data_IF_642518287591
#
_entry.id   IF_642518287591
#
_cell.length_a   1.000
_cell.length_b   1.000
_cell.length_c   1.000
_cell.angle_alpha   90.00
_cell.angle_beta   90.00
_cell.angle_gamma   90.00
#
_symmetry.space_group_name_H-M   'P 1'
#
loop_
_entity.id
_entity.type
_entity.pdbx_description
1 polymer ?
#
# COMPACT_ATOMS: atom_id res chain seq x y z
N UNK A 1 2.24 -17.05 -0.98
CA UNK A 1 1.97 -17.47 -2.11
C UNK A 1 0.22 -18.21 -2.42
N UNK A 2 0.22 -19.46 -1.49
CA UNK A 2 -1.20 -20.13 -1.00
C UNK A 2 -2.34 -19.32 -0.53
N UNK A 3 -2.15 -18.29 -0.19
CA UNK A 3 -3.01 -17.08 0.69
C UNK A 3 -3.88 -16.88 -0.20
N UNK A 4 -4.01 -16.01 -1.59
CA UNK A 4 -4.38 -15.53 -2.27
C UNK A 4 -5.33 -16.49 -3.07
N UNK A 5 -5.34 -17.70 -3.24
CA UNK A 5 -6.36 -18.64 -3.36
C UNK A 5 -7.19 -19.42 -2.21
N UNK A 6 -6.92 -18.80 -1.21
CA UNK A 6 -7.12 -19.45 0.16
C UNK A 6 -8.34 -17.73 0.33
N UNK A 7 -8.36 -16.91 -0.07
CA UNK A 7 -8.81 -16.06 0.10
C UNK A 7 -7.86 -14.83 1.15
N UNK A 8 -7.40 -15.72 1.51
CA UNK A 8 -6.50 -14.73 3.35
C UNK A 8 -5.56 -14.18 2.34
N UNK A 9 -5.69 -12.60 2.83
CA UNK A 9 -5.20 -11.36 2.46
C UNK A 9 -3.95 -11.11 3.84
N UNK A 10 -2.96 -10.60 3.82
CA UNK A 10 -1.98 -9.64 4.62
C UNK A 10 -1.97 -8.21 4.42
N UNK A 11 -1.89 -8.13 5.55
CA UNK A 11 -1.45 -6.39 5.15
C UNK A 11 -0.66 -6.05 6.27
N UNK A 12 0.47 -5.18 6.10
CA UNK A 12 1.77 -5.18 6.56
C UNK A 12 1.94 -3.40 6.76
N UNK A 13 2.20 -3.01 7.89
CA UNK A 13 2.50 -1.77 8.12
C UNK A 13 3.77 -1.10 8.80
N UNK A 14 4.61 -0.27 8.63
CA UNK A 14 5.40 0.54 9.46
C UNK A 14 5.62 1.61 9.09
N UNK A 15 6.48 2.28 9.73
CA UNK A 15 6.97 3.89 9.64
C UNK A 15 8.13 4.37 9.46
N UNK A 16 9.02 3.12 9.30
CA UNK A 16 10.49 2.84 9.31
C UNK A 16 10.77 1.71 8.10
N UNK A 17 10.66 1.87 6.90
CA UNK A 17 10.26 0.07 6.22
C UNK A 17 12.39 0.22 6.00
N UNK A 18 12.65 -0.69 6.19
CA UNK A 18 13.76 -1.20 6.34
C UNK A 18 14.68 -3.05 6.37
N UNK A 19 15.68 -3.48 5.74
CA UNK A 19 15.86 -4.76 5.56
C UNK A 19 15.35 -5.98 6.84
N UNK A 20 15.42 -5.18 8.11
CA UNK A 20 15.23 -5.51 9.22
C UNK A 20 13.48 -6.06 9.17
N UNK A 21 12.82 -5.29 9.12
CA UNK A 21 10.98 -5.58 9.07
C UNK A 21 10.60 -5.79 7.99
N UNK A 22 11.25 -5.54 7.14
CA UNK A 22 10.66 -6.14 5.45
C UNK A 22 11.91 -6.87 4.81
N UNK A 23 12.20 -7.68 5.48
CA UNK A 23 13.26 -8.72 4.56
C UNK A 23 12.93 -9.20 3.36
N UNK A 24 13.72 -9.72 2.25
CA UNK A 24 13.49 -10.34 0.59
C UNK A 24 12.64 -11.14 1.10
N UNK A 25 12.49 -11.99 1.83
CA UNK A 25 11.77 -13.13 1.94
C UNK A 25 10.03 -12.34 1.96
N UNK A 26 10.28 -11.30 2.80
CA UNK A 26 8.79 -10.65 2.59
C UNK A 26 8.32 -10.06 0.89
N UNK A 27 9.36 -9.24 1.02
CA UNK A 27 9.15 -8.62 -0.46
C UNK A 27 9.43 -9.55 -1.79
N UNK A 28 9.51 -10.45 -1.69
CA UNK A 28 9.28 -11.06 -3.00
C UNK A 28 8.00 -12.12 -2.82
N UNK A 29 7.05 -11.36 -2.23
CA UNK A 29 5.61 -12.00 -1.85
C UNK A 29 4.35 -10.98 -1.48
N UNK A 30 5.23 -9.65 -1.80
CA UNK A 30 4.15 -8.47 -1.94
C UNK A 30 3.56 -8.03 -3.20
N UNK A 31 2.19 -8.46 -3.43
CA UNK A 31 1.61 -7.74 -4.64
C UNK A 31 1.24 -6.65 -4.53
N UNK A 32 1.52 -6.02 -3.85
CA UNK A 32 0.93 -4.49 -3.68
C UNK A 32 1.89 -3.23 -2.65
N UNK A 33 2.37 -2.44 -2.93
CA UNK A 33 2.75 -1.52 -1.78
C UNK A 33 2.09 -0.26 -2.00
N UNK A 34 1.96 0.12 -0.57
CA UNK A 34 1.35 1.96 -0.65
C UNK A 34 2.19 2.67 0.39
N UNK A 35 3.41 3.75 -0.46
CA UNK A 35 4.27 4.02 0.23
C UNK A 35 4.08 5.58 0.24
N UNK A 36 3.12 6.00 1.92
CA UNK A 36 3.15 7.68 1.95
C UNK A 36 4.28 8.83 2.37
N UNK A 37 4.01 9.39 1.40
CA UNK A 37 5.55 10.69 1.36
C UNK A 37 6.48 10.29 0.23
N UNK A 38 7.31 11.28 0.49
CA UNK A 38 8.39 11.07 -0.54
C UNK A 38 9.51 10.17 -0.24
N UNK A 39 9.63 8.73 -0.55
CA UNK A 39 11.18 7.94 0.05
C UNK A 39 11.74 8.50 -0.87
N UNK A 40 13.22 8.50 0.48
CA UNK A 40 14.43 8.83 0.22
C UNK A 40 14.56 7.21 -0.84
N UNK A 41 15.99 7.73 -1.95
CA UNK A 41 16.14 6.62 -2.91
C UNK A 41 16.51 5.00 -2.52
N UNK A 42 16.83 4.89 -1.40
CA UNK A 42 17.42 2.92 -1.03
C UNK A 42 15.76 2.76 -0.19
N UNK A 43 15.08 3.35 0.04
CA UNK A 43 14.05 3.06 0.53
C UNK A 43 12.74 3.22 -0.45
N UNK A 44 12.81 3.89 -1.28
CA UNK A 44 12.42 3.78 -3.34
C UNK A 44 12.82 2.22 -3.55
N UNK A 45 14.09 1.75 -3.89
CA UNK A 45 14.40 0.52 -4.46
C UNK A 45 14.12 -0.30 -3.69
N UNK A 46 13.65 -0.82 -2.08
CA UNK A 46 13.58 -1.76 -1.53
C UNK A 46 12.21 -1.71 -1.34
N UNK A 47 11.43 -0.99 -1.11
CA UNK A 47 9.90 -0.96 -0.85
C UNK A 47 9.74 -1.41 -2.57
N UNK A 48 10.06 -0.98 -3.40
CA UNK A 48 9.38 -0.92 -4.92
C UNK A 48 10.00 -2.00 -5.57
N UNK A 49 10.53 -2.88 -4.60
CA UNK A 49 12.11 -3.82 -5.63
C UNK A 49 11.63 -4.95 -6.88
N UNK A 50 10.07 -4.90 -7.01
CA UNK A 50 9.61 -5.58 -7.69
C UNK A 50 9.19 -4.70 -9.43
N UNK A 51 9.16 -3.07 -9.24
CA UNK A 51 9.00 -2.09 -10.00
C UNK A 51 9.87 -1.58 -11.05
N UNK A 52 9.75 -1.53 -11.66
CA UNK A 52 10.83 0.21 -12.77
C UNK A 52 10.71 1.31 -12.51
N UNK A 53 12.37 1.63 -11.91
CA UNK A 53 12.41 2.77 -10.99
C UNK A 53 12.73 4.19 -12.06
N UNK A 54 12.86 3.91 -13.08
CA UNK A 54 13.76 4.87 -13.87
C UNK A 54 12.79 6.29 -13.92
N UNK A 55 11.51 6.48 -14.20
CA UNK A 55 10.22 7.36 -14.25
C UNK A 55 9.51 7.57 -13.11
N UNK A 56 10.08 7.15 -11.92
CA UNK A 56 9.09 7.34 -10.67
C UNK A 56 8.71 8.74 -10.27
N UNK A 57 7.55 9.30 -9.97
CA UNK A 57 7.25 10.78 -9.76
C UNK A 57 7.37 10.47 -8.77
N UNK A 58 7.71 12.12 -8.31
CA UNK A 58 7.78 12.79 -7.03
C UNK A 58 6.50 12.80 -6.52
N UNK A 59 7.02 12.44 -5.06
CA UNK A 59 5.50 12.74 -3.89
C UNK A 59 6.30 14.16 -3.08
N UNK A 60 5.11 15.27 -3.24
CA UNK A 60 5.24 16.48 -2.70
C UNK A 60 4.91 16.19 -1.20
N UNK A 61 5.04 17.80 -0.47
CA UNK A 61 4.44 17.57 0.61
C UNK A 61 2.44 17.73 0.88
N UNK A 62 2.38 17.40 -0.25
CA UNK A 62 0.73 17.38 -0.07
C UNK A 62 0.35 15.75 0.66
N UNK A 63 -0.57 16.46 1.70
CA UNK A 63 -1.11 15.70 2.75
C UNK A 63 -1.91 14.29 2.30
N UNK A 64 -1.88 13.21 2.40
CA UNK A 64 -2.18 11.84 1.96
C UNK A 64 -1.48 11.54 0.23
N UNK A 65 -0.74 12.50 -0.07
CA UNK A 65 0.14 11.77 -0.89
C UNK A 65 1.07 10.59 -0.93
N UNK A 66 0.94 10.03 -2.01
CA UNK A 66 1.63 8.67 -1.73
C UNK A 66 2.15 8.24 -3.35
N UNK A 67 3.29 6.84 -3.07
CA UNK A 67 3.58 6.24 -4.45
C UNK A 67 2.64 4.90 -4.15
N UNK A 68 1.84 4.38 -4.94
CA UNK A 68 1.01 2.79 -5.00
C UNK A 68 1.45 2.06 -6.07
N UNK A 69 1.67 0.64 -6.07
CA UNK A 69 1.64 -0.14 -6.97
C UNK A 69 1.28 -1.65 -6.66
N UNK A 70 0.42 -1.96 -7.25
CA UNK A 70 -0.60 -3.39 -7.40
C UNK A 70 0.33 -4.21 -9.08
N UNK A 71 0.23 -5.93 -8.58
CA UNK A 71 -0.23 -6.66 -9.05
C UNK A 71 -1.67 -6.43 -9.74
N UNK A 72 -1.16 -6.49 -11.25
CA UNK A 72 -2.38 -6.20 -11.87
C UNK A 72 -2.81 -5.09 -12.64
N UNK A 73 -2.58 -3.96 -12.27
CA UNK A 73 -2.51 -2.56 -12.33
C UNK A 73 -1.34 -2.50 -13.88
N UNK A 74 -1.56 -1.92 -15.15
CA UNK A 74 -1.20 -2.52 -16.46
C UNK A 74 0.19 -0.92 -16.35
N UNK A 75 0.88 -1.30 -14.57
CA UNK A 75 1.57 -0.21 -14.89
C UNK A 75 2.89 -0.97 -14.29
N UNK A 76 3.99 -0.56 -15.00
CA UNK A 76 5.53 -1.16 -14.11
C UNK A 76 6.46 0.08 -13.15
N UNK A 77 5.80 0.85 -13.59
CA UNK A 77 6.25 1.81 -12.08
C UNK A 77 5.52 1.99 -11.21
N UNK A 78 5.88 2.33 -10.09
CA UNK A 78 5.17 2.83 -9.06
C UNK A 78 3.61 3.80 -9.17
N UNK A 79 2.53 3.99 -9.20
CA UNK A 79 2.00 5.60 -9.34
C UNK A 79 1.63 6.18 -8.34
N UNK A 80 1.52 8.12 -8.56
CA UNK A 80 1.21 8.67 -7.72
C UNK A 80 0.19 8.85 -7.31
N UNK A 81 -0.43 8.68 -6.00
CA UNK A 81 -2.19 8.80 -5.53
C UNK A 81 -2.23 9.41 -4.06
N UNK A 82 -3.71 9.69 -4.20
CA UNK A 82 -3.72 10.35 -2.82
C UNK A 82 -4.80 9.80 -1.82
N UNK A 83 -4.08 9.15 -1.27
CA UNK A 83 -4.76 8.19 0.16
C UNK A 83 -6.04 9.05 1.05
N UNK A 84 -7.26 8.77 1.05
CA UNK A 84 -8.40 9.18 1.44
C UNK A 84 -8.19 9.68 3.25
N UNK A 85 -8.35 10.88 3.45
CA UNK A 85 -8.43 11.21 4.63
C UNK A 85 -9.53 10.29 5.54
N UNK A 86 -9.48 10.07 6.80
CA UNK A 86 -10.60 9.61 7.62
C UNK A 86 -10.44 10.18 8.45
N UNK A 87 -11.57 10.86 8.94
CA UNK A 87 -12.08 11.67 10.17
C UNK A 87 -13.16 10.65 10.68
N UNK A 88 -13.49 11.05 11.99
CA UNK A 88 -14.39 10.97 13.03
C UNK A 88 -15.84 10.33 12.11
N UNK A 89 -16.34 11.35 11.31
CA UNK A 89 -17.21 11.13 10.43
C UNK A 89 -17.34 10.36 8.88
N UNK A 90 -16.17 10.14 8.71
CA UNK A 90 -15.51 9.03 7.83
C UNK A 90 -15.59 7.51 8.09
N UNK A 91 -15.21 7.71 9.42
CA UNK A 91 -15.26 6.61 10.24
C UNK A 91 -16.78 6.09 10.07
N UNK A 92 -17.84 6.46 10.89
CA UNK A 92 -18.94 6.27 11.40
C UNK A 92 -19.66 5.98 9.75
N UNK A 93 -19.78 6.62 8.71
CA UNK A 93 -20.10 6.24 7.86
C UNK A 93 -19.97 4.66 7.41
N UNK A 94 -17.85 4.41 7.31
CA UNK A 94 -17.69 3.14 7.30
C UNK A 94 -18.56 2.24 8.23
N UNK A 95 -18.51 2.41 9.47
CA UNK A 95 -19.46 1.67 10.52
C UNK A 95 -20.36 1.14 10.32
N UNK A 96 -21.59 2.15 9.61
CA UNK A 96 -22.97 2.15 8.81
C UNK A 96 -22.69 0.77 7.70
N UNK A 97 -21.50 1.40 7.09
CA UNK A 97 -21.79 0.35 5.57
C UNK A 97 -21.63 -1.25 6.28
N UNK A 98 -20.46 -1.11 7.19
CA UNK A 98 -20.39 -2.99 7.53
C UNK A 98 -21.59 -3.27 8.11
N UNK A 99 -22.11 -2.84 9.42
CA UNK A 99 -23.10 -2.53 9.64
C UNK A 99 -24.64 -2.98 8.93
N UNK A 100 -24.72 -2.61 8.00
CA UNK A 100 -25.77 -2.99 6.33
C UNK A 100 -25.34 -4.13 5.78
N UNK A 101 -24.40 -4.33 5.76
CA UNK A 101 -23.57 -6.63 5.44
C UNK A 101 -23.67 -7.27 6.11
N UNK A 102 -23.87 -7.12 7.18
CA UNK A 102 -23.60 -7.98 8.54
C UNK A 102 -24.68 -9.07 8.32
N UNK A 103 -24.86 -9.74 8.39
CA UNK A 103 -26.12 -10.82 8.10
C UNK A 103 -26.89 -10.41 9.44
N UNK A 104 -28.44 -10.42 9.77
CA UNK A 104 -28.93 -10.24 10.53
C UNK A 104 -28.81 -11.57 11.63
N UNK A 105 -28.33 -11.73 12.53
CA UNK A 105 -28.12 -12.81 13.59
C UNK A 105 -29.81 -12.83 14.51
#
# INVERSE_FOLDING_TARGET
>A
RKGRQAGCHLCLSTQDPNVENIPVELRSQISAVLYLGGPGADRLKMAFSMCELENVPTVSDRKGEALFYADGLNTVEPVLTIVPFVDLKTKQDFLQVVRNILPNY
#
